data_IF_000006891283
#
_entry.id   IF_000006891283
#
_cell.length_a   1.000
_cell.length_b   1.000
_cell.length_c   1.000
_cell.angle_alpha   90.00
_cell.angle_beta   90.00
_cell.angle_gamma   90.00
#
_symmetry.space_group_name_H-M   'P 1'
#
loop_
_entity.id
_entity.type
_entity.pdbx_description
1 polymer ?
#
# COMPACT_ATOMS: atom_id res chain seq x y z
N UNK A 1 -20.38 21.29 23.53
CA UNK A 1 -20.09 20.61 22.15
C UNK A 1 -19.68 18.90 22.42
N UNK A 2 -20.50 18.57 21.82
CA UNK A 2 -20.26 16.50 21.95
C UNK A 2 -19.76 16.55 19.93
N UNK A 3 -18.25 15.98 20.15
CA UNK A 3 -17.54 15.51 19.03
C UNK A 3 -18.07 14.58 18.33
N UNK A 4 -18.26 14.41 16.88
CA UNK A 4 -19.63 13.29 16.81
C UNK A 4 -18.54 12.76 15.63
N UNK A 5 -17.78 11.77 16.72
CA UNK A 5 -16.61 10.80 16.04
C UNK A 5 -17.21 9.39 15.29
N UNK A 6 -18.48 9.30 15.26
CA UNK A 6 -19.37 8.28 14.41
C UNK A 6 -19.31 9.00 12.98
N UNK A 7 -19.52 9.94 12.87
CA UNK A 7 -19.29 10.80 11.11
C UNK A 7 -18.18 10.80 10.78
N UNK A 8 -16.73 10.87 11.22
CA UNK A 8 -15.70 10.64 10.79
C UNK A 8 -15.36 9.67 11.02
N UNK A 9 -15.78 8.45 11.55
CA UNK A 9 -15.37 7.04 11.41
C UNK A 9 -16.54 6.87 10.32
N UNK A 10 -17.02 6.88 10.24
CA UNK A 10 -17.99 6.61 8.61
C UNK A 10 -17.45 7.13 7.29
N UNK A 11 -17.07 8.87 7.29
CA UNK A 11 -16.50 9.09 6.32
C UNK A 11 -15.25 8.60 5.74
N UNK A 12 -14.20 8.07 7.12
CA UNK A 12 -12.87 7.74 6.85
C UNK A 12 -12.84 6.41 6.11
N UNK A 13 -14.23 5.60 6.04
CA UNK A 13 -14.43 4.61 5.65
C UNK A 13 -15.09 4.36 4.33
N UNK A 14 -15.43 5.75 4.27
CA UNK A 14 -16.44 5.94 2.67
C UNK A 14 -15.93 5.20 1.62
N UNK A 15 -16.75 4.76 0.64
CA UNK A 15 -16.59 3.98 -0.67
C UNK A 15 -15.43 4.83 -1.30
N UNK A 16 -15.67 6.37 -1.49
CA UNK A 16 -14.83 7.06 -2.02
C UNK A 16 -13.18 7.22 -1.70
N UNK A 17 -13.75 7.30 -0.28
CA UNK A 17 -12.15 7.08 0.57
C UNK A 17 -11.52 5.99 0.62
N UNK A 18 -11.81 4.92 0.23
CA UNK A 18 -11.60 3.31 0.37
C UNK A 18 -10.74 3.65 -1.03
N UNK A 19 -11.79 4.22 -2.11
CA UNK A 19 -11.17 3.56 -3.40
C UNK A 19 -10.03 4.79 -3.72
N UNK A 20 -10.18 5.80 -3.38
CA UNK A 20 -8.56 6.99 -3.32
C UNK A 20 -7.38 6.25 -2.61
N UNK A 21 -7.75 5.89 -1.57
CA UNK A 21 -6.71 4.94 -0.85
C UNK A 21 -6.02 3.80 -1.36
N UNK A 22 -7.11 2.64 -2.08
CA UNK A 22 -6.78 2.20 -2.77
C UNK A 22 -6.07 2.17 -3.97
N UNK A 23 -6.41 3.16 -4.63
CA UNK A 23 -5.67 3.62 -5.93
C UNK A 23 -4.29 4.19 -5.54
N UNK A 24 -4.00 5.03 -4.58
CA UNK A 24 -2.66 5.46 -4.11
C UNK A 24 -1.79 4.26 -3.93
N UNK A 25 -2.40 2.93 -3.33
CA UNK A 25 -1.55 2.33 -3.22
C UNK A 25 -1.20 1.41 -4.59
N UNK A 26 -1.99 1.20 -5.58
CA UNK A 26 -1.78 0.60 -6.95
C UNK A 26 -0.96 1.62 -7.44
N UNK A 27 -0.54 2.69 -7.52
CA UNK A 27 0.35 3.93 -8.02
C UNK A 27 1.92 3.54 -7.15
N UNK A 28 1.76 2.71 -6.13
CA UNK A 28 3.23 2.70 -5.50
C UNK A 28 3.21 0.87 -6.16
N UNK A 29 2.31 0.58 -5.65
CA UNK A 29 2.55 -0.92 -6.54
C UNK A 29 3.29 -1.31 -7.65
N UNK A 30 2.58 -0.59 -8.78
CA UNK A 30 3.52 -0.24 -10.13
C UNK A 30 4.61 0.34 -10.00
N UNK A 31 4.80 1.23 -9.43
CA UNK A 31 6.24 1.94 -8.98
C UNK A 31 7.24 0.72 -8.81
N UNK A 32 6.81 0.01 -7.54
CA UNK A 32 7.34 -0.92 -6.96
C UNK A 32 7.59 -2.26 -7.80
N UNK A 33 6.88 -2.56 -8.76
CA UNK A 33 6.98 -4.02 -9.79
C UNK A 33 8.02 -3.34 -10.72
N UNK A 34 8.05 -2.11 -10.79
CA UNK A 34 8.87 -1.09 -12.42
C UNK A 34 10.06 -1.22 -11.90
N UNK A 35 10.25 -0.85 -11.02
CA UNK A 35 12.00 -1.11 -9.94
C UNK A 35 12.35 -2.92 -9.00
N UNK A 36 11.40 -3.29 -9.41
CA UNK A 36 12.15 -4.47 -8.89
C UNK A 36 13.46 -5.49 -9.35
N UNK A 37 14.29 -5.47 -8.70
CA UNK A 37 15.04 -6.41 -8.73
C UNK A 37 14.61 -7.64 -9.54
N UNK A 38 14.83 -7.79 -10.78
CA UNK A 38 14.85 -9.40 -11.53
C UNK A 38 15.67 -10.03 -11.36
N UNK A 39 15.44 -11.48 -11.10
CA UNK A 39 16.03 -12.55 -11.39
C UNK A 39 15.19 -13.62 -11.94
N UNK A 40 14.39 -13.98 -11.49
CA UNK A 40 13.20 -15.13 -11.99
C UNK A 40 11.87 -14.53 -12.16
N UNK A 41 12.00 -13.32 -11.42
CA UNK A 41 10.30 -12.48 -11.68
C UNK A 41 9.41 -12.47 -10.42
N UNK A 42 9.39 -13.85 -9.95
CA UNK A 42 8.54 -14.28 -8.53
C UNK A 42 8.46 -13.18 -7.54
N UNK A 43 9.46 -12.49 -7.13
CA UNK A 43 9.42 -11.49 -6.34
C UNK A 43 8.12 -10.12 -6.69
N UNK A 44 8.95 -9.32 -7.80
CA UNK A 44 7.62 -8.72 -8.24
C UNK A 44 6.17 -8.95 -8.75
N UNK A 45 6.27 -9.98 -9.47
CA UNK A 45 4.85 -10.53 -9.70
C UNK A 45 4.01 -10.72 -8.31
N UNK A 46 4.76 -11.23 -7.22
CA UNK A 46 4.16 -11.58 -6.17
C UNK A 46 3.56 -9.60 -5.19
N UNK A 47 4.16 -8.81 -5.62
CA UNK A 47 4.00 -7.27 -5.23
C UNK A 47 2.27 -7.16 -5.38
N UNK A 48 1.72 -6.87 -4.49
CA UNK A 48 -0.24 -6.70 -4.31
C UNK A 48 -0.45 -5.63 -3.60
N UNK A 49 -1.30 -4.72 -3.34
CA UNK A 49 -2.12 -4.13 -2.69
C UNK A 49 -3.42 -4.68 -1.84
N UNK A 50 -2.61 -4.73 0.03
CA UNK A 50 -4.06 -5.38 0.81
C UNK A 50 -4.76 -4.08 1.29
N UNK A 51 -5.93 -4.31 1.45
CA UNK A 51 -6.69 -2.86 1.68
C UNK A 51 -7.01 -3.86 3.78
N UNK A 52 -6.58 -2.85 4.33
CA UNK A 52 -6.98 -3.53 5.95
C UNK A 52 -8.54 -2.92 6.31
N UNK A 53 -8.93 -4.19 6.46
CA UNK A 53 -11.01 -3.65 7.03
C UNK A 53 -10.60 -3.22 8.52
N UNK A 54 -11.43 -2.67 8.99
CA UNK A 54 -12.15 -2.89 10.44
C UNK A 54 -11.42 -1.54 10.99
N UNK A 55 -10.29 -0.79 10.17
CA UNK A 55 -9.52 0.09 11.00
C UNK A 55 -10.98 1.60 11.47
N UNK A 56 -10.79 1.38 12.71
CA UNK A 56 -11.92 2.49 13.84
C UNK A 56 -12.08 3.59 12.86
N UNK A 57 -10.87 4.80 12.69
CA UNK A 57 -11.22 5.61 12.17
C UNK A 57 -10.46 6.40 10.40
N UNK A 58 -10.28 5.04 9.84
CA UNK A 58 -9.81 5.42 8.47
C UNK A 58 -9.64 4.07 7.88
N UNK A 59 -9.36 4.39 6.25
CA UNK A 59 -8.60 3.32 5.74
C UNK A 59 -7.38 3.18 5.64
N UNK A 60 -6.53 2.02 5.57
CA UNK A 60 -5.33 2.02 5.55
C UNK A 60 -5.30 0.62 4.01
N UNK A 61 -4.68 1.34 3.36
CA UNK A 61 -3.63 0.20 2.25
C UNK A 61 -2.28 -0.07 2.46
N UNK A 62 -1.90 -1.56 2.26
CA UNK A 62 -0.36 -1.57 2.45
C UNK A 62 -0.18 -2.34 1.05
N UNK A 63 1.16 -1.82 0.67
CA UNK A 63 1.94 -2.86 -0.69
C UNK A 63 2.70 -3.58 -0.10
N UNK A 64 2.17 -5.18 -0.38
CA UNK A 64 3.43 -5.98 0.00
C UNK A 64 3.56 -7.38 -0.63
N UNK A 65 4.42 -8.36 -0.44
CA UNK A 65 4.85 -9.48 -1.34
C UNK A 65 5.12 -10.56 -1.04
N UNK A 66 4.47 -11.83 -1.71
CA UNK A 66 4.83 -13.10 -0.60
C UNK A 66 5.52 -14.36 -1.28
N UNK A 67 6.55 -13.76 -1.98
CA UNK A 67 7.97 -14.09 -2.29
C UNK A 67 8.38 -14.49 -1.49
N UNK A 68 9.00 -16.10 -0.92
CA UNK A 68 9.63 -16.40 0.31
C UNK A 68 11.17 -15.32 0.66
N UNK A 69 11.76 -14.79 -0.11
CA UNK A 69 12.70 -13.85 -0.55
C UNK A 69 12.94 -13.09 -0.38
N UNK A 70 11.18 -12.04 -0.12
CA UNK A 70 11.20 -10.68 0.26
C UNK A 70 11.87 -10.66 1.39
N UNK A 71 11.85 -11.18 2.36
CA UNK A 71 12.69 -10.11 3.89
C UNK A 71 13.87 -10.13 3.20
N UNK A 72 14.65 -10.83 2.84
CA UNK A 72 16.18 -10.69 1.78
C UNK A 72 16.37 -9.82 0.99
N UNK A 73 15.60 -9.31 0.54
CA UNK A 73 15.38 -8.31 -0.83
C UNK A 73 15.27 -7.25 -0.68
N UNK A 74 14.06 -7.07 0.42
CA UNK A 74 13.31 -5.54 1.13
C UNK A 74 14.65 -5.31 1.80
N UNK A 75 15.09 -5.83 2.48
CA UNK A 75 16.38 -5.63 3.97
C UNK A 75 17.69 -5.26 3.24
N UNK A 76 18.20 -5.78 1.45
CA UNK A 76 19.26 -5.18 0.69
C UNK A 76 18.94 -3.90 0.20
N UNK A 77 17.72 -3.99 -0.72
CA UNK A 77 16.92 -3.06 -1.64
C UNK A 77 16.31 -1.63 -0.84
N UNK A 78 15.40 -2.19 -0.09
CA UNK A 78 14.44 -1.52 0.40
C UNK A 78 13.18 -0.87 -0.58
N UNK A 79 13.04 -1.88 -1.78
CA UNK A 79 12.41 -1.39 -2.95
C UNK A 79 10.84 -0.75 -2.45
N UNK A 80 10.21 -1.59 -2.14
CA UNK A 80 8.37 -0.97 -1.64
C UNK A 80 8.57 0.61 -0.95
N UNK A 81 9.78 0.77 -0.01
CA UNK A 81 9.83 1.74 0.97
C UNK A 81 10.23 2.65 -0.16
N UNK A 82 11.69 2.49 -1.25
CA UNK A 82 11.79 3.74 -2.12
C UNK A 82 10.64 3.92 -3.12
N UNK A 83 9.56 2.87 -3.51
CA UNK A 83 8.66 3.03 -4.02
C UNK A 83 7.77 4.01 -3.80
N UNK A 84 7.15 3.61 -2.28
CA UNK A 84 6.64 4.61 -1.83
C UNK A 84 7.23 6.08 -1.41
N UNK A 85 8.40 6.33 -1.43
CA UNK A 85 8.98 7.58 -1.16
C UNK A 85 9.11 8.23 -3.15
N UNK A 86 8.62 7.50 -3.52
CA UNK A 86 8.90 7.77 -5.23
C UNK A 86 7.80 8.55 -5.31
N UNK A 87 6.54 8.09 -5.03
CA UNK A 87 5.20 7.98 -5.34
C UNK A 87 4.98 9.15 -4.74
N UNK A 88 5.54 9.52 -3.67
CA UNK A 88 4.85 10.82 -2.61
C UNK A 88 5.25 11.94 -3.07
N UNK A 89 5.79 12.40 -4.58
CA UNK A 89 5.76 13.56 -4.86
C UNK A 89 5.01 13.94 -6.30
N UNK A 90 3.93 14.47 -5.85
CA UNK A 90 3.33 15.14 -6.44
C UNK A 90 1.83 16.35 -5.55
#
# INVERSE_FOLDING_TARGET
MKFNNAFFEELGNSAGVVDLVKQAAEDVAATARATAPVDSGAYRDSIHVEVIPNRKTRTVALVVADDPKTMLIESKTGNLARALKGTKKR
#
